data_IF_604573318270
#
_entry.id   IF_604573318270
#
_cell.length_a   1.000
_cell.length_b   1.000
_cell.length_c   1.000
_cell.angle_alpha   90.00
_cell.angle_beta   90.00
_cell.angle_gamma   90.00
#
_symmetry.space_group_name_H-M   'P 1'
#
loop_
_entity.id
_entity.type
_entity.pdbx_description
1 polymer ?
#
# COMPACT_ATOMS: atom_id res chain seq x y z
N UNK A 1 11.46 -22.64 -3.54
CA UNK A 1 10.82 -20.73 -3.68
C UNK A 1 11.38 -20.33 -2.19
N UNK A 2 12.17 -19.10 -2.20
CA UNK A 2 13.09 -18.29 -0.99
C UNK A 2 12.23 -17.67 -1.22
N UNK A 3 11.77 -16.83 0.61
CA UNK A 3 11.17 -15.87 1.01
C UNK A 3 11.49 -15.20 1.76
N UNK A 4 12.08 -13.61 2.12
CA UNK A 4 12.60 -12.86 3.01
C UNK A 4 11.84 -12.02 3.24
N UNK A 5 11.83 -11.70 4.78
CA UNK A 5 10.77 -10.30 4.90
C UNK A 5 11.65 -9.38 4.99
N UNK A 6 11.40 -8.68 4.61
CA UNK A 6 11.70 -7.00 4.62
C UNK A 6 11.10 -5.98 5.14
N UNK A 7 9.69 -6.35 5.10
CA UNK A 7 9.56 -5.17 6.18
C UNK A 7 9.87 -4.59 7.36
N UNK A 8 10.62 -5.23 8.05
CA UNK A 8 11.04 -4.88 9.52
C UNK A 8 10.04 -4.50 10.23
N UNK A 9 8.77 -4.80 10.33
CA UNK A 9 7.42 -4.64 11.24
C UNK A 9 7.62 -2.98 10.50
N UNK A 10 8.12 -2.52 10.08
CA UNK A 10 7.37 -1.01 8.74
C UNK A 10 6.33 -0.97 8.41
N UNK A 11 6.15 -2.61 7.93
CA UNK A 11 4.78 -2.49 6.91
C UNK A 11 3.36 -2.12 7.30
N UNK A 12 3.25 -1.93 8.37
CA UNK A 12 2.09 -1.33 9.25
C UNK A 12 0.82 -2.37 9.20
N UNK A 13 0.03 -2.50 7.89
CA UNK A 13 -0.98 -3.18 7.70
C UNK A 13 -0.60 -4.27 7.13
N UNK A 14 0.31 -4.67 6.54
CA UNK A 14 1.01 -5.84 5.50
C UNK A 14 2.55 -6.33 6.21
N UNK A 15 3.25 -7.35 5.77
CA UNK A 15 4.03 -7.92 5.22
C UNK A 15 4.44 -8.22 4.16
N UNK A 16 6.39 -7.68 4.36
CA UNK A 16 6.46 -7.44 2.49
C UNK A 16 7.33 -8.50 2.51
N UNK A 17 7.74 -9.26 1.73
CA UNK A 17 8.58 -10.31 1.10
C UNK A 17 9.57 -9.97 -0.19
N UNK A 18 10.47 -10.27 -0.19
CA UNK A 18 11.49 -10.32 -0.73
C UNK A 18 11.00 -12.00 -0.97
N UNK A 19 10.72 -12.08 -2.46
CA UNK A 19 10.75 -13.77 -2.92
C UNK A 19 11.76 -14.32 -4.48
N UNK A 20 11.95 -15.57 -4.27
CA UNK A 20 12.57 -15.73 -5.40
C UNK A 20 11.81 -17.12 -5.84
N UNK A 21 11.52 -17.39 -6.92
CA UNK A 21 11.09 -18.39 -7.69
C UNK A 21 11.86 -19.13 -8.72
N UNK A 22 12.20 -20.79 -8.10
CA UNK A 22 13.76 -21.19 -8.86
C UNK A 22 12.98 -22.42 -9.73
N UNK A 23 13.22 -22.77 -10.78
CA UNK A 23 12.02 -23.04 -11.94
C UNK A 23 13.35 -24.38 -11.46
N UNK A 24 12.95 -26.25 -10.82
CA UNK A 24 13.55 -26.98 -11.26
C UNK A 24 14.45 -27.56 -12.18
N UNK A 25 14.10 -27.09 -13.53
CA UNK A 25 14.15 -27.51 -14.49
C UNK A 25 14.91 -26.63 -15.61
N UNK A 26 15.54 -25.51 -14.81
CA UNK A 26 16.00 -23.98 -15.24
C UNK A 26 16.55 -23.95 -14.22
N UNK A 27 17.65 -24.03 -13.41
CA UNK A 27 18.25 -23.39 -12.34
C UNK A 27 18.69 -21.34 -12.09
N UNK A 28 19.12 -21.46 -13.54
CA UNK A 28 19.68 -20.16 -14.17
C UNK A 28 18.23 -18.98 -14.41
N UNK A 29 16.48 -19.74 -14.80
CA UNK A 29 15.71 -19.15 -14.35
C UNK A 29 15.22 -18.81 -13.19
N UNK A 30 15.96 -17.32 -12.39
CA UNK A 30 15.06 -16.88 -11.12
C UNK A 30 14.32 -15.96 -11.17
N UNK A 31 13.14 -16.16 -10.66
CA UNK A 31 12.11 -15.02 -10.78
C UNK A 31 12.10 -14.40 -9.75
N UNK A 32 12.33 -12.60 -9.95
CA UNK A 32 12.47 -12.35 -8.33
C UNK A 32 11.04 -11.22 -8.23
N UNK A 33 10.33 -10.87 -7.13
CA UNK A 33 8.82 -10.19 -7.12
C UNK A 33 9.56 -10.11 -5.59
N UNK A 34 8.55 -8.73 -5.41
CA UNK A 34 8.05 -8.81 -3.92
C UNK A 34 6.46 -9.32 -3.63
N UNK A 35 6.23 -9.76 -2.25
CA UNK A 35 4.77 -10.66 -2.15
C UNK A 35 5.06 -9.67 -0.83
N UNK A 36 3.53 -9.29 -1.10
CA UNK A 36 2.65 -8.14 0.29
C UNK A 36 1.47 -9.07 0.73
N UNK A 37 1.38 -9.42 2.07
CA UNK A 37 0.61 -10.16 2.61
C UNK A 37 -0.15 -9.32 3.36
N UNK A 38 -1.30 -8.94 4.24
CA UNK A 38 -1.86 -7.90 4.74
C UNK A 38 -1.64 -8.60 6.13
N UNK A 39 -1.06 -8.27 7.13
CA UNK A 39 -1.37 -8.52 8.64
C UNK A 39 -2.01 -7.93 9.75
N UNK A 40 -2.06 -8.51 10.56
CA UNK A 40 -2.83 -7.46 11.74
C UNK A 40 -1.47 -7.34 13.09
N UNK A 41 -0.38 -8.29 13.17
CA UNK A 41 0.47 -8.40 13.67
C UNK A 41 1.37 -7.18 13.77
N UNK A 42 2.06 -6.03 13.22
CA UNK A 42 2.51 -5.14 12.94
C UNK A 42 2.02 -4.29 14.10
N UNK A 43 0.31 -4.23 13.77
CA UNK A 43 -0.29 -2.97 14.67
C UNK A 43 -0.67 -3.20 16.37
N UNK A 44 -0.50 -4.87 16.20
CA UNK A 44 -0.54 -4.97 18.03
C UNK A 44 1.10 -5.03 18.73
N UNK A 45 2.02 -4.99 17.68
CA UNK A 45 3.22 -4.27 18.32
C UNK A 45 3.53 -3.11 18.33
N UNK A 46 2.81 -2.16 17.71
CA UNK A 46 2.51 -0.89 17.82
C UNK A 46 1.92 -0.64 19.13
N UNK A 47 1.08 -1.04 19.24
CA UNK A 47 -0.16 -0.98 20.58
C UNK A 47 0.48 -1.18 21.78
N UNK A 48 1.23 -2.46 21.74
CA UNK A 48 1.85 -2.89 23.01
C UNK A 48 2.91 -1.64 22.96
N UNK A 49 3.83 -1.26 22.39
CA UNK A 49 4.68 -0.48 22.55
C UNK A 49 3.73 1.22 23.07
N UNK A 50 3.15 1.60 22.41
CA UNK A 50 2.53 2.81 23.32
C UNK A 50 1.21 3.13 24.28
N UNK A 51 1.31 1.97 24.86
CA UNK A 51 0.28 1.81 25.67
C UNK A 51 0.72 2.58 26.96
N UNK A 52 0.24 3.58 27.32
CA UNK A 52 0.16 4.60 28.23
C UNK A 52 -1.07 4.23 28.75
N UNK A 53 -1.65 3.88 29.85
CA UNK A 53 -3.34 3.14 30.73
C UNK A 53 -4.09 3.76 30.01
N UNK A 54 -3.85 5.08 29.98
CA UNK A 54 -5.03 6.13 30.54
C UNK A 54 -6.02 6.35 28.95
N UNK A 55 -5.39 5.75 28.06
CA UNK A 55 -6.75 6.12 26.57
C UNK A 55 -7.45 4.97 26.33
N UNK A 56 -8.39 4.72 27.29
CA UNK A 56 -9.34 3.31 26.82
C UNK A 56 -9.92 3.59 25.43
N UNK A 57 -9.97 4.57 25.00
CA UNK A 57 -11.08 4.64 23.30
C UNK A 57 -10.78 4.44 22.65
N UNK A 58 -9.52 4.22 22.60
CA UNK A 58 -8.40 3.78 21.21
C UNK A 58 -8.38 2.33 20.86
N UNK A 59 -8.93 1.10 22.37
CA UNK A 59 -8.71 0.09 22.59
C UNK A 59 -10.02 -0.48 22.01
N UNK A 60 -10.89 0.02 22.43
CA UNK A 60 -12.36 -0.40 21.91
C UNK A 60 -12.82 -0.38 20.45
N UNK A 61 -11.56 -0.06 19.68
CA UNK A 61 -12.47 -0.11 18.41
C UNK A 61 -11.12 -1.53 17.63
N UNK A 62 -10.63 -1.81 18.54
CA UNK A 62 -9.88 -3.16 18.03
C UNK A 62 -10.25 -4.50 18.52
N UNK A 63 -10.89 -4.56 19.95
CA UNK A 63 -11.57 -5.90 20.58
C UNK A 63 -12.66 -6.06 20.02
N UNK A 64 -13.67 -6.04 18.55
CA UNK A 64 -14.70 -6.51 18.49
C UNK A 64 -14.53 -7.42 17.42
N UNK A 65 -13.22 -8.01 16.79
CA UNK A 65 -13.55 -8.90 15.96
C UNK A 65 -13.31 -8.39 14.39
N UNK A 66 -13.46 -7.15 14.44
CA UNK A 66 -13.49 -6.40 12.99
C UNK A 66 -11.95 -5.82 12.35
N UNK A 67 -11.06 -6.48 13.32
CA UNK A 67 -9.67 -6.02 12.94
C UNK A 67 -9.76 -6.70 11.38
N UNK A 68 -10.10 -7.79 11.09
CA UNK A 68 -9.69 -8.79 9.76
C UNK A 68 -10.61 -7.96 8.72
N UNK A 69 -12.19 -7.70 9.40
CA UNK A 69 -12.29 -6.71 8.49
C UNK A 69 -12.13 -5.26 7.48
N UNK A 70 -11.64 -4.44 8.48
CA UNK A 70 -10.52 -2.94 8.09
C UNK A 70 -9.26 -4.31 7.75
N UNK A 71 -8.41 -4.60 7.85
CA UNK A 71 -7.48 -4.94 7.01
C UNK A 71 -8.37 -5.88 5.35
N UNK A 72 -8.98 -6.30 5.48
CA UNK A 72 -9.39 -7.15 4.12
C UNK A 72 -10.11 -5.86 3.26
N UNK A 73 -10.63 -4.66 3.96
CA UNK A 73 -11.06 -3.34 3.14
C UNK A 73 -9.75 -2.69 2.52
N UNK A 74 -8.49 -2.58 3.81
CA UNK A 74 -7.53 -1.79 3.19
C UNK A 74 -6.59 -2.31 2.27
N UNK A 75 -6.58 -3.77 1.91
CA UNK A 75 -5.79 -4.41 1.35
C UNK A 75 -6.62 -4.98 0.32
N UNK A 76 -7.72 -4.50 0.14
CA UNK A 76 -8.85 -4.74 -1.18
C UNK A 76 -9.14 -3.67 -1.95
N UNK A 77 -8.86 -2.54 -1.22
CA UNK A 77 -8.63 -1.22 -1.55
C UNK A 77 -7.43 -1.25 -2.58
N UNK A 78 -6.43 -1.45 -2.37
CA UNK A 78 -5.30 -1.50 -2.60
C UNK A 78 -5.38 -2.33 -3.65
N UNK A 79 -5.90 -3.89 -3.95
CA UNK A 79 -6.23 -4.23 -4.91
C UNK A 79 -6.71 -3.85 -5.89
N UNK A 80 -7.92 -3.11 -5.83
CA UNK A 80 -8.68 -2.63 -6.69
C UNK A 80 -8.17 -1.28 -7.31
N UNK A 81 -7.45 -0.68 -6.64
CA UNK A 81 -6.20 0.18 -7.53
C UNK A 81 -5.13 -0.19 -8.26
N UNK A 82 -4.63 -0.98 -8.06
CA UNK A 82 -3.90 -1.69 -9.03
C UNK A 82 -4.28 -2.37 -10.30
N UNK A 83 -5.95 -2.48 -10.16
CA UNK A 83 -6.44 -3.14 -11.12
C UNK A 83 -7.24 -2.29 -11.82
N UNK A 84 -7.57 -0.99 -11.25
CA UNK A 84 -8.03 -0.21 -12.65
C UNK A 84 -6.92 0.78 -12.96
N UNK A 85 -5.37 0.85 -12.20
CA UNK A 85 -4.37 2.13 -12.59
C UNK A 85 -3.82 0.93 -13.09
N UNK A 86 -3.53 -0.43 -13.44
CA UNK A 86 -2.42 -1.08 -14.06
C UNK A 86 -2.07 -0.44 -15.24
N UNK A 87 -2.76 -0.07 -16.20
CA UNK A 87 -2.36 0.70 -17.58
C UNK A 87 -2.22 1.90 -17.60
N UNK A 88 -2.30 2.91 -16.58
CA UNK A 88 -1.97 4.26 -16.43
C UNK A 88 -0.79 4.73 -16.57
N UNK A 89 -0.26 5.34 -17.87
CA UNK A 89 0.52 6.00 -18.38
C UNK A 89 1.34 6.86 -17.31
N UNK A 90 2.51 7.57 -18.12
CA UNK A 90 3.28 8.98 -17.25
C UNK A 90 3.19 8.65 -15.54
N UNK A 91 3.12 7.09 -15.02
CA UNK A 91 3.47 7.50 -13.33
C UNK A 91 4.22 6.18 -13.40
N UNK A 92 5.59 6.22 -13.12
CA UNK A 92 6.46 4.96 -12.60
C UNK A 92 5.89 4.63 -11.45
N UNK A 93 5.25 3.35 -11.68
CA UNK A 93 4.74 2.42 -10.74
C UNK A 93 5.19 0.94 -10.74
N UNK A 94 5.20 0.29 -9.85
CA UNK A 94 5.74 -0.93 -9.81
C UNK A 94 4.93 -2.08 -10.73
N UNK A 95 5.28 -2.91 -11.70
CA UNK A 95 4.75 -3.55 -12.49
C UNK A 95 4.20 -5.02 -11.92
N UNK A 96 2.74 -4.64 -11.53
CA UNK A 96 1.76 -5.92 -10.64
C UNK A 96 1.45 -7.21 -11.45
N UNK A 97 2.11 -8.39 -10.84
CA UNK A 97 2.01 -9.26 -11.79
C UNK A 97 0.85 -10.08 -10.89
N UNK A 98 0.21 -10.16 -9.65
CA UNK A 98 -0.81 -11.06 -9.12
C UNK A 98 -1.57 -9.64 -8.62
N UNK A 99 -2.66 -10.12 -8.08
CA UNK A 99 -3.34 -9.82 -6.74
C UNK A 99 -4.39 -10.92 -6.75
N UNK A 100 -4.78 -10.71 -5.10
CA UNK A 100 -5.61 -11.42 -4.58
C UNK A 100 -6.21 -11.24 -3.64
N UNK A 101 -7.60 -10.86 -3.23
CA UNK A 101 -8.56 -9.72 -2.30
C UNK A 101 -8.40 -11.10 -0.63
N UNK A 102 -8.25 -10.32 -0.08
CA UNK A 102 -8.83 -10.60 1.54
C UNK A 102 -10.04 -11.25 2.00
N UNK A 103 -10.89 -12.05 1.92
CA UNK A 103 -12.18 -12.87 2.31
C UNK A 103 -12.18 -13.47 3.58
N UNK A 104 -12.11 -12.21 4.47
CA UNK A 104 -11.83 -13.30 5.98
C UNK A 104 -13.01 -14.54 5.96
N UNK A 105 -14.19 -14.10 5.98
CA UNK A 105 -15.54 -15.21 5.93
C UNK A 105 -15.22 -16.25 4.62
N UNK A 106 -14.34 -16.54 3.70
CA UNK A 106 -13.74 -17.61 3.02
C UNK A 106 -12.61 -17.99 3.17
N UNK A 107 -12.00 -18.06 4.23
CA UNK A 107 -10.37 -18.05 4.67
C UNK A 107 -9.36 -18.01 3.51
N UNK A 108 -9.66 -17.37 2.90
CA UNK A 108 -9.08 -16.70 1.64
C UNK A 108 -7.88 -15.52 2.68
N UNK A 109 -6.69 -15.88 2.20
CA UNK A 109 -5.35 -14.42 2.69
C UNK A 109 -5.03 -13.69 1.09
N UNK A 110 -5.42 -12.64 1.59
CA UNK A 110 -4.92 -11.68 0.34
C UNK A 110 -3.61 -11.47 -0.20
N UNK A 111 -3.05 -11.40 -1.16
CA UNK A 111 -1.98 -11.24 -1.66
C UNK A 111 -1.72 -10.09 -3.02
N UNK A 112 -0.32 -9.68 -3.02
CA UNK A 112 -0.25 -8.64 -4.09
C UNK A 112 1.18 -9.52 -4.43
N UNK A 113 1.93 -9.65 -5.93
CA UNK A 113 2.83 -9.90 -6.36
C UNK A 113 3.43 -8.59 -7.08
N UNK A 114 4.50 -7.96 -6.83
CA UNK A 114 4.66 -6.76 -7.56
C UNK A 114 6.25 -6.77 -8.42
N UNK A 115 6.51 -6.16 -8.60
CA UNK A 115 8.06 -5.92 -9.37
C UNK A 115 8.83 -6.03 -8.04
N UNK A 116 10.40 -6.12 -8.06
CA UNK A 116 11.13 -5.79 -7.22
C UNK A 116 11.56 -4.50 -7.46
N UNK A 117 11.53 -3.51 -7.20
CA UNK A 117 12.59 -2.12 -6.75
C UNK A 117 13.34 -1.78 -6.29
N UNK A 118 13.87 -3.00 -5.32
CA UNK A 118 14.90 -2.74 -5.01
C UNK A 118 16.34 -2.47 -5.61
N UNK A 119 17.49 -1.26 -5.01
CA UNK A 119 18.73 -0.66 -5.65
C UNK A 119 18.00 0.37 -6.89
N UNK A 120 16.84 0.29 -7.33
CA UNK A 120 15.91 1.80 -8.31
C UNK A 120 14.85 2.68 -7.78
N UNK A 121 15.14 2.45 -6.29
CA UNK A 121 14.17 3.70 -5.74
C UNK A 121 15.05 3.86 -4.34
N UNK A 122 14.26 4.59 -3.90
CA UNK A 122 15.03 5.04 -3.00
C UNK A 122 13.77 6.36 -1.80
N UNK A 123 13.99 5.93 -0.52
CA UNK A 123 12.46 6.67 -0.04
C UNK A 123 13.59 7.63 0.96
N UNK A 124 12.67 9.17 0.31
CA UNK A 124 13.08 10.20 1.09
C UNK A 124 12.20 10.89 2.71
N UNK A 125 13.60 10.35 3.50
CA UNK A 125 12.93 10.56 4.75
C UNK A 125 12.95 12.08 5.14
N UNK A 126 12.26 12.42 6.43
CA UNK A 126 11.67 13.45 7.04
C UNK A 126 13.09 14.59 6.76
N UNK A 127 13.91 14.13 6.86
CA UNK A 127 15.73 14.83 7.54
C UNK A 127 15.58 15.01 5.70
N UNK A 128 15.91 14.44 5.02
CA UNK A 128 16.07 14.65 3.20
C UNK A 128 15.21 15.87 2.86
N UNK A 129 16.07 17.13 1.78
CA UNK A 129 15.41 17.91 0.90
C UNK A 129 15.86 17.05 -0.25
N UNK A 130 14.27 17.78 -1.28
CA UNK A 130 14.42 17.51 -2.58
C UNK A 130 15.27 18.66 -3.37
N UNK A 131 15.87 18.14 -4.43
CA UNK A 131 16.46 19.10 -5.29
C UNK A 131 15.46 19.50 -6.25
N UNK A 132 15.44 20.44 -7.05
CA UNK A 132 14.70 21.39 -8.31
C UNK A 132 14.54 19.96 -9.38
N UNK A 133 15.31 19.02 -9.50
CA UNK A 133 14.97 18.34 -10.36
C UNK A 133 13.72 16.92 -10.18
N UNK A 134 13.98 16.76 -8.50
CA UNK A 134 13.25 15.69 -7.91
C UNK A 134 11.37 16.39 -7.80
N UNK A 135 11.60 17.49 -7.28
CA UNK A 135 10.49 18.14 -7.52
C UNK A 135 9.94 18.43 -8.66
N UNK A 136 10.34 18.89 -10.21
CA UNK A 136 9.38 18.96 -10.87
C UNK A 136 9.44 17.80 -11.82
N UNK A 137 10.24 16.49 -11.38
CA UNK A 137 9.85 15.12 -11.50
C UNK A 137 8.31 14.82 -11.05
N UNK A 138 8.35 15.12 -9.78
CA UNK A 138 6.85 14.37 -8.81
C UNK A 138 5.45 15.42 -9.30
N UNK A 139 6.19 16.50 -9.52
CA UNK A 139 5.25 17.26 -10.12
C UNK A 139 4.30 17.00 -11.49
N UNK A 140 5.58 17.01 -12.23
CA UNK A 140 4.95 16.18 -13.81
C UNK A 140 4.28 14.54 -13.76
N UNK A 141 4.98 13.77 -12.40
CA UNK A 141 4.43 12.63 -12.25
C UNK A 141 2.75 12.79 -11.51
N UNK A 142 2.86 13.85 -11.01
CA UNK A 142 1.23 14.38 -10.34
C UNK A 142 0.05 14.87 -11.33
N UNK A 143 0.82 15.80 -12.06
CA UNK A 143 -0.54 16.18 -13.09
C UNK A 143 -0.58 15.22 -14.20
N UNK A 144 0.37 14.58 -14.35
CA UNK A 144 -0.47 13.13 -15.59
C UNK A 144 -0.97 12.37 -14.93
N UNK A 145 -0.87 12.06 -13.72
CA UNK A 145 -1.77 10.97 -12.90
C UNK A 145 -3.21 12.12 -12.98
N UNK A 146 -3.68 13.12 -12.19
CA UNK A 146 -4.82 14.01 -12.67
C UNK A 146 -5.22 14.04 -13.85
N UNK A 147 -4.39 14.48 -14.86
CA UNK A 147 -4.61 14.09 -16.00
C UNK A 147 -5.62 13.40 -16.74
N UNK A 148 -4.96 12.03 -16.42
CA UNK A 148 -5.66 10.49 -16.63
C UNK A 148 -6.33 10.22 -15.52
N UNK A 149 -7.01 10.74 -14.51
CA UNK A 149 -7.95 10.47 -13.42
C UNK A 149 -9.17 11.78 -14.41
N UNK A 150 -8.99 12.48 -14.41
CA UNK A 150 -10.29 13.35 -15.03
C UNK A 150 -10.84 12.93 -16.78
N UNK A 151 -9.81 12.22 -17.03
CA UNK A 151 -10.14 11.92 -18.91
C UNK A 151 -10.87 10.23 -18.58
N UNK A 152 -10.41 9.76 -17.12
CA UNK A 152 -11.02 8.40 -17.17
C UNK A 152 -12.32 8.08 -17.03
N UNK A 153 -13.29 7.09 -17.56
CA UNK A 153 -14.56 6.79 -16.90
C UNK A 153 -14.71 6.43 -15.49
N UNK A 154 -15.62 7.27 -14.66
CA UNK A 154 -15.81 7.11 -13.53
C UNK A 154 -15.86 5.64 -12.82
N UNK A 155 -15.19 4.48 -13.02
CA UNK A 155 -14.92 3.33 -12.68
C UNK A 155 -14.11 3.17 -11.15
N UNK A 156 -13.98 4.43 -10.87
CA UNK A 156 -13.26 4.40 -9.88
C UNK A 156 -13.88 5.21 -8.78
N UNK A 157 -15.05 6.10 -9.18
CA UNK A 157 -16.48 6.56 -8.23
C UNK A 157 -16.84 5.63 -7.77
N UNK A 158 -17.16 5.46 -6.10
CA UNK A 158 -17.77 4.39 -5.65
C UNK A 158 -16.32 3.16 -5.10
N UNK A 159 -15.45 3.27 -5.38
CA UNK A 159 -14.48 1.96 -4.76
C UNK A 159 -13.62 3.03 -3.89
N UNK A 160 -13.48 3.81 -4.11
CA UNK A 160 -12.48 4.20 -3.37
C UNK A 160 -13.51 5.26 -2.60
N UNK A 161 -13.14 5.24 -0.71
CA UNK A 161 -14.16 6.19 0.27
C UNK A 161 -14.05 7.47 0.03
N UNK A 162 -14.52 8.97 0.06
CA UNK A 162 -14.65 9.92 -0.36
C UNK A 162 -14.83 10.53 1.25
N UNK A 163 -14.03 11.08 1.91
CA UNK A 163 -14.26 11.83 2.80
C UNK A 163 -15.58 13.18 2.09
N UNK A 164 -16.46 13.63 2.32
CA UNK A 164 -16.51 14.89 2.07
C UNK A 164 -15.76 15.54 3.22
N UNK A 165 -15.46 16.78 2.55
CA UNK A 165 -14.57 17.86 3.58
C UNK A 165 -15.79 18.84 3.73
N UNK A 166 -16.15 19.34 4.45
CA UNK A 166 -17.15 20.79 4.44
C UNK A 166 -15.79 22.08 4.08
N UNK A 167 -16.79 22.16 3.12
CA UNK A 167 -15.40 23.51 2.36
C UNK A 167 -15.16 24.57 3.29
N UNK A 168 -15.20 24.81 4.98
CA UNK A 168 -15.41 25.76 5.90
C UNK A 168 -13.69 25.68 6.17
N UNK A 169 -12.73 25.73 4.95
CA UNK A 169 -11.39 26.37 5.10
C UNK A 169 -11.64 27.42 5.24
N UNK A 170 -11.71 28.35 6.66
CA UNK A 170 -11.81 29.86 6.74
C UNK A 170 -10.01 29.38 7.02
N UNK A 171 -9.01 30.42 6.45
CA UNK A 171 -8.13 31.08 6.35
C UNK A 171 -8.28 32.44 6.84
N UNK A 172 -7.39 32.42 8.12
CA UNK A 172 -7.37 33.54 8.88
C UNK A 172 -6.07 34.10 9.03
N UNK A 173 -6.31 34.88 7.66
CA UNK A 173 -5.16 35.91 7.53
C UNK A 173 -5.27 37.05 8.75
N UNK A 174 -4.49 36.84 9.11
CA UNK A 174 -4.35 37.86 10.23
C UNK A 174 -3.50 39.40 10.19
#
# INVERSE_FOLDING_TARGET
VTARDISENKGFASRIFKTNIYIENNPESVYNFVMKIPTSDCMNHVMDETMDKDNKDSIVMMQDGKLDEKLAQIHNVECDFYGIFKDIKGLPMARVMYTQKFLPQENRIGVIFMEDLSGKMDILGIFGSLNVHQIKTIVKHLAAFHAQLYNMEEKWKNRFPFKVIDEDFVIDDG
#
